data_IF_349969778232
#
_entry.id   IF_349969778232
#
_cell.length_a   1.000
_cell.length_b   1.000
_cell.length_c   1.000
_cell.angle_alpha   90.00
_cell.angle_beta   90.00
_cell.angle_gamma   90.00
#
_symmetry.space_group_name_H-M   'P 1'
#
loop_
_entity.id
_entity.type
_entity.pdbx_description
1 polymer ?
#
# COMPACT_ATOMS: atom_id res chain seq x y z
N UNK A 1 12.70 11.67 -30.43
CA UNK A 1 11.69 11.06 -29.27
C UNK A 1 12.06 10.02 -28.60
N UNK A 2 12.32 10.06 -28.22
CA UNK A 2 13.68 9.35 -26.83
C UNK A 2 13.57 8.36 -26.18
N UNK A 3 13.88 7.09 -26.92
CA UNK A 3 13.59 5.78 -26.24
C UNK A 3 14.42 5.68 -24.78
N UNK A 4 13.83 5.53 -23.54
CA UNK A 4 14.21 5.28 -22.64
C UNK A 4 14.58 3.48 -22.11
N UNK A 5 15.93 4.04 -21.73
CA UNK A 5 16.31 2.41 -20.94
C UNK A 5 16.20 2.24 -19.75
N UNK A 6 15.16 1.76 -19.38
CA UNK A 6 15.16 1.86 -17.67
C UNK A 6 15.08 0.32 -17.26
N UNK A 7 16.12 -0.15 -16.19
CA UNK A 7 16.16 -0.94 -15.16
C UNK A 7 15.44 -1.14 -14.38
N UNK A 8 14.29 -2.21 -13.99
CA UNK A 8 13.74 -2.12 -13.07
C UNK A 8 14.05 -3.39 -11.95
N UNK A 9 14.71 -3.02 -11.18
CA UNK A 9 14.85 -4.03 -10.02
C UNK A 9 13.94 -3.80 -8.75
N UNK A 10 13.45 -5.50 -8.13
CA UNK A 10 12.77 -5.61 -7.22
C UNK A 10 13.08 -5.74 -5.87
N UNK A 11 13.36 -4.85 -5.25
CA UNK A 11 14.10 -5.07 -4.18
C UNK A 11 13.35 -5.52 -2.87
N UNK A 12 14.00 -6.52 -1.78
CA UNK A 12 13.17 -6.94 -0.38
C UNK A 12 13.80 -6.33 0.47
N UNK A 13 13.63 -6.68 1.63
CA UNK A 13 14.31 -5.57 2.67
C UNK A 13 15.82 -6.22 2.87
N UNK A 14 16.23 -7.30 2.26
CA UNK A 14 17.83 -7.64 2.30
C UNK A 14 18.56 -7.99 1.13
N UNK A 15 17.65 -7.89 -0.04
CA UNK A 15 18.38 -8.63 -1.47
C UNK A 15 17.32 -7.91 -2.64
N UNK A 16 17.68 -7.69 -3.59
CA UNK A 16 17.62 -7.81 -4.90
C UNK A 16 17.04 -9.18 -5.07
N UNK A 17 15.57 -9.16 -5.96
CA UNK A 17 14.97 -10.25 -6.19
C UNK A 17 14.68 -10.21 -7.67
N UNK A 18 14.76 -9.25 -8.24
CA UNK A 18 15.00 -9.27 -9.55
C UNK A 18 15.39 -8.15 -10.64
N UNK A 19 15.88 -8.37 -11.20
CA UNK A 19 16.72 -7.00 -12.80
C UNK A 19 15.85 -7.01 -13.69
N UNK A 20 15.27 -6.50 -14.37
CA UNK A 20 14.97 -6.38 -15.61
C UNK A 20 14.83 -5.29 -16.56
N UNK A 21 15.11 -5.01 -17.65
CA UNK A 21 15.15 -4.09 -18.80
C UNK A 21 13.50 -3.70 -19.06
N UNK A 22 13.55 -2.68 -19.37
CA UNK A 22 12.65 -1.72 -19.80
C UNK A 22 12.67 -1.00 -21.09
N UNK A 23 12.79 -1.20 -21.97
CA UNK A 23 12.49 0.02 -23.08
C UNK A 23 11.16 0.87 -22.92
N UNK A 24 11.50 2.24 -22.67
CA UNK A 24 10.29 3.18 -22.50
C UNK A 24 10.23 4.64 -22.93
N UNK A 25 9.38 5.23 -23.10
CA UNK A 25 8.63 6.34 -23.44
C UNK A 25 8.37 6.40 -24.65
N UNK A 26 8.22 7.11 -25.17
CA UNK A 26 7.89 7.88 -27.15
C UNK A 26 8.17 6.95 -28.15
N UNK A 27 6.86 6.24 -27.88
CA UNK A 27 7.19 4.67 -29.12
C UNK A 27 8.22 3.42 -28.44
N UNK A 28 8.69 3.85 -26.52
CA UNK A 28 9.33 3.18 -26.24
C UNK A 28 8.29 1.54 -25.34
N UNK A 29 7.58 1.21 -26.10
CA UNK A 29 6.44 0.16 -25.60
C UNK A 29 6.83 -1.11 -25.69
N UNK A 30 7.65 -1.25 -23.90
CA UNK A 30 8.74 -2.35 -24.19
C UNK A 30 9.22 -3.05 -25.40
N UNK A 31 9.49 -4.08 -25.02
CA UNK A 31 10.30 -4.92 -26.55
C UNK A 31 8.98 -5.10 -27.16
N UNK A 32 9.36 -3.99 -28.65
CA UNK A 32 8.71 -4.28 -29.49
C UNK A 32 6.95 -3.82 -29.95
N UNK A 33 6.38 -2.75 -28.97
CA UNK A 33 5.05 -2.37 -28.93
C UNK A 33 4.98 -3.26 -27.90
N UNK A 34 4.97 -3.62 -26.62
CA UNK A 34 4.15 -4.47 -25.88
C UNK A 34 4.62 -4.24 -24.40
N UNK A 35 3.83 -3.72 -23.17
CA UNK A 35 4.21 -3.18 -21.86
C UNK A 35 4.87 -4.83 -21.86
N UNK A 36 6.36 -4.63 -20.89
CA UNK A 36 6.79 -5.56 -20.01
C UNK A 36 5.87 -5.77 -19.17
N UNK A 37 5.32 -7.35 -18.24
CA UNK A 37 4.10 -7.30 -17.47
C UNK A 37 5.26 -8.06 -16.57
N UNK A 38 5.05 -7.93 -15.13
CA UNK A 38 5.23 -8.51 -14.12
C UNK A 38 4.25 -8.69 -12.94
N UNK A 39 3.99 -10.14 -12.46
CA UNK A 39 2.76 -9.75 -11.19
C UNK A 39 3.89 -8.77 -9.74
N UNK A 40 2.96 -8.48 -9.29
CA UNK A 40 3.46 -7.38 -7.89
C UNK A 40 3.82 -8.58 -7.41
N UNK A 41 4.69 -8.65 -6.11
CA UNK A 41 5.18 -9.26 -5.03
C UNK A 41 4.90 -8.30 -4.35
N UNK A 42 4.34 -8.93 -2.52
CA UNK A 42 4.42 -7.97 -1.45
C UNK A 42 6.06 -7.85 -1.05
N UNK A 43 6.06 -6.70 -0.17
CA UNK A 43 7.34 -6.38 0.97
C UNK A 43 8.34 -6.16 -0.08
N UNK A 44 7.96 -5.25 -1.39
CA UNK A 44 9.16 -5.13 -2.23
C UNK A 44 9.26 -3.15 -2.61
N UNK A 45 10.38 -2.65 -3.24
CA UNK A 45 10.52 -1.29 -3.65
C UNK A 45 10.60 -2.34 -5.11
N UNK A 46 9.95 -1.21 -5.79
CA UNK A 46 10.51 -1.12 -7.31
C UNK A 46 11.23 0.14 -7.80
N UNK A 47 12.16 -0.62 -8.01
CA UNK A 47 13.49 0.90 -8.13
C UNK A 47 13.68 1.03 -9.83
N UNK A 48 13.32 2.40 -10.15
CA UNK A 48 14.05 2.44 -11.81
C UNK A 48 14.86 3.36 -11.88
N UNK A 49 15.91 2.75 -12.88
CA UNK A 49 16.77 3.49 -13.07
C UNK A 49 16.90 4.15 -14.57
N UNK A 50 17.48 4.91 -15.13
CA UNK A 50 17.45 5.01 -16.50
C UNK A 50 19.14 5.16 -16.49
N UNK A 51 19.05 3.63 -17.98
CA UNK A 51 20.93 3.58 -18.33
C UNK A 51 21.31 4.60 -18.51
N UNK A 52 20.89 5.58 -19.22
CA UNK A 52 21.81 6.57 -19.86
C UNK A 52 21.95 7.92 -18.67
N UNK A 53 21.11 8.11 -17.78
CA UNK A 53 21.40 9.25 -16.79
C UNK A 53 22.01 8.21 -15.17
N UNK A 54 21.79 6.56 -15.15
CA UNK A 54 22.16 6.61 -14.15
C UNK A 54 21.50 6.91 -13.12
N UNK A 55 20.01 7.21 -13.29
CA UNK A 55 19.35 8.14 -11.90
C UNK A 55 17.68 7.36 -12.48
N UNK A 56 16.92 7.65 -11.72
CA UNK A 56 15.50 7.04 -11.72
C UNK A 56 15.06 8.30 -12.29
N UNK A 57 13.87 8.19 -13.88
CA UNK A 57 13.19 8.65 -14.69
C UNK A 57 12.83 9.81 -13.46
N UNK A 58 12.51 11.18 -14.10
CA UNK A 58 12.13 12.06 -13.17
C UNK A 58 11.02 12.27 -13.28
N UNK A 59 10.26 12.04 -13.99
CA UNK A 59 8.44 11.58 -14.04
C UNK A 59 7.89 10.38 -14.68
N UNK A 60 7.36 9.56 -14.02
CA UNK A 60 6.67 8.63 -15.26
C UNK A 60 4.75 9.43 -14.53
N UNK A 61 4.33 8.28 -15.72
CA UNK A 61 2.57 8.09 -15.72
C UNK A 61 2.26 7.22 -15.07
N UNK A 62 1.22 7.25 -13.84
CA UNK A 62 0.47 6.05 -13.42
C UNK A 62 -0.75 5.70 -13.86
N UNK A 63 -1.37 5.03 -14.24
CA UNK A 63 -2.95 4.48 -13.99
C UNK A 63 -3.13 2.93 -13.36
N UNK A 64 -4.12 3.37 -12.23
CA UNK A 64 -4.96 2.12 -12.04
C UNK A 64 -6.11 1.33 -13.09
N UNK A 65 -5.57 0.62 -13.98
CA UNK A 65 -6.76 -0.42 -14.46
C UNK A 65 -6.84 -1.99 -14.01
N UNK A 66 -8.39 -1.55 -13.16
CA UNK A 66 -8.52 -3.25 -11.95
C UNK A 66 -7.70 -3.56 -10.89
N UNK A 67 -7.31 -4.30 -10.59
CA UNK A 67 -6.03 -4.41 -9.95
C UNK A 67 -4.44 -4.78 -10.29
N UNK A 68 -4.24 -4.24 -11.58
CA UNK A 68 -3.28 -3.81 -12.08
C UNK A 68 -2.56 -2.52 -12.10
N UNK A 69 -1.83 -1.87 -11.76
CA UNK A 69 -0.77 -0.20 -12.10
C UNK A 69 -0.31 -0.70 -13.19
N UNK A 70 -0.57 0.48 -14.35
CA UNK A 70 -0.08 0.78 -15.59
C UNK A 70 1.31 1.79 -15.13
N UNK A 71 2.40 1.58 -16.02
CA UNK A 71 3.52 2.88 -16.13
C UNK A 71 3.33 3.09 -17.18
N UNK A 72 3.94 4.43 -17.57
CA UNK A 72 4.68 4.60 -18.79
C UNK A 72 5.59 5.96 -18.02
N UNK A 73 6.76 5.31 -18.83
CA UNK A 73 8.10 6.12 -18.57
C UNK A 73 8.01 7.67 -19.21
N UNK A 74 9.16 8.88 -18.92
CA UNK A 74 9.12 10.14 -19.49
C UNK A 74 8.51 10.07 -21.15
N UNK A 75 7.77 11.13 -21.72
CA UNK A 75 7.31 10.70 -23.17
C UNK A 75 6.69 9.56 -23.80
N UNK A 76 5.94 8.80 -22.63
CA UNK A 76 4.92 7.70 -23.29
C UNK A 76 3.76 8.11 -22.82
N UNK A 77 2.95 7.37 -23.29
CA UNK A 77 1.30 7.24 -23.19
C UNK A 77 0.60 6.55 -21.85
N UNK A 78 0.22 6.50 -20.48
CA UNK A 78 -0.16 5.24 -20.33
C UNK A 78 -1.30 4.32 -20.56
N UNK A 79 -2.07 5.13 -21.27
CA UNK A 79 -2.58 4.01 -21.96
C UNK A 79 -2.06 2.75 -23.36
N UNK A 80 -0.70 3.21 -23.66
CA UNK A 80 -0.15 2.40 -23.96
C UNK A 80 1.53 1.91 -23.33
N UNK A 81 0.98 1.47 -21.95
CA UNK A 81 2.19 1.59 -20.86
C UNK A 81 3.29 0.70 -21.16
N UNK A 82 4.44 1.12 -20.90
CA UNK A 82 5.83 0.66 -20.75
C UNK A 82 5.86 -0.54 -19.95
N UNK A 83 5.08 -0.42 -18.66
CA UNK A 83 5.25 -1.31 -17.67
C UNK A 83 3.75 -1.37 -17.04
N UNK A 84 3.38 -2.85 -16.99
CA UNK A 84 2.34 -3.51 -16.54
C UNK A 84 2.92 -3.88 -15.17
N UNK A 85 1.96 -3.68 -13.61
CA UNK A 85 2.17 -4.29 -12.09
C UNK A 85 0.76 -5.29 -12.29
N UNK A 86 1.06 -6.26 -12.57
CA UNK A 86 -0.35 -7.12 -12.50
C UNK A 86 -0.36 -7.25 -11.41
N UNK A 87 -1.87 -7.38 -10.73
CA UNK A 87 -2.18 -7.25 -9.32
C UNK A 87 -1.63 -6.45 -7.96
N UNK A 88 -1.21 -5.30 -8.24
CA UNK A 88 -0.78 -4.48 -7.91
C UNK A 88 -1.72 -3.89 -6.85
N UNK A 89 -2.92 -3.52 -6.93
CA UNK A 89 -4.24 -3.93 -5.77
C UNK A 89 -4.66 -4.57 -5.74
N UNK A 90 -4.38 -5.58 -5.83
CA UNK A 90 -4.90 -7.16 -5.21
C UNK A 90 -5.01 -6.65 -3.55
N UNK A 91 -6.16 -6.95 -3.19
CA UNK A 91 -6.44 -6.94 -1.53
C UNK A 91 -4.95 -8.19 -0.70
N UNK A 92 -5.04 -7.45 0.53
CA UNK A 92 -4.09 -7.99 1.31
C UNK A 92 -3.96 -9.42 1.30
N UNK A 93 -4.67 -9.90 1.30
CA UNK A 93 -5.24 -11.84 0.89
C UNK A 93 -4.11 -12.27 -0.16
N UNK A 94 -4.51 -12.02 -0.94
CA UNK A 94 -3.82 -12.08 -2.53
C UNK A 94 -2.22 -12.43 -2.57
N UNK A 95 -1.99 -11.49 -2.59
CA UNK A 95 -0.47 -11.16 -2.24
C UNK A 95 0.81 -10.45 -1.07
N UNK A 96 -0.48 -10.58 0.44
CA UNK A 96 0.59 -10.23 1.27
C UNK A 96 1.31 -9.18 1.90
N UNK A 97 0.12 -7.83 1.52
CA UNK A 97 1.08 -6.67 2.12
C UNK A 97 0.44 -6.69 3.67
N UNK A 98 1.84 -6.57 3.94
CA UNK A 98 1.84 -6.54 6.03
C UNK A 98 1.26 -4.58 6.43
N UNK A 99 0.29 -4.31 6.88
CA UNK A 99 0.43 -3.15 7.62
C UNK A 99 1.34 -2.35 7.99
N UNK A 100 1.76 -1.05 7.15
CA UNK A 100 3.00 -0.49 7.31
C UNK A 100 3.90 -0.81 6.39
N UNK A 101 4.05 -1.44 5.43
CA UNK A 101 4.87 -2.11 4.36
C UNK A 101 4.46 -2.08 3.56
N UNK A 102 5.18 -0.98 2.45
CA UNK A 102 4.96 0.13 1.16
C UNK A 102 5.63 -0.57 -0.07
N UNK A 103 4.77 -0.76 -0.86
CA UNK A 103 5.25 -1.22 -2.50
C UNK A 103 5.34 -0.34 -3.16
N UNK A 104 6.68 0.79 -2.71
CA UNK A 104 7.17 1.85 -3.18
C UNK A 104 7.64 2.02 -4.47
N UNK A 105 6.89 2.88 -5.73
CA UNK A 105 7.86 2.66 -7.16
C UNK A 105 9.04 4.12 -6.30
N UNK A 106 10.42 3.80 -6.34
CA UNK A 106 11.47 4.77 -6.30
C UNK A 106 12.52 4.87 -7.07
N UNK A 107 13.43 5.54 -7.24
CA UNK A 107 14.30 6.01 -8.06
C UNK A 107 15.61 6.98 -7.60
N UNK A 108 16.80 6.68 -8.00
CA UNK A 108 18.22 7.10 -7.68
C UNK A 108 17.90 8.80 -7.89
N UNK A 109 18.09 9.80 -7.45
CA UNK A 109 18.28 11.38 -7.73
C UNK A 109 19.73 11.58 -7.95
N UNK A 110 20.18 12.74 -8.70
CA UNK A 110 21.33 13.46 -8.86
C UNK A 110 22.54 13.37 -7.68
N UNK A 111 21.78 13.81 -6.37
CA UNK A 111 22.52 13.62 -5.44
C UNK A 111 22.93 12.27 -4.40
N UNK A 112 22.45 11.35 -5.68
CA UNK A 112 23.03 9.70 -5.36
C UNK A 112 21.73 9.46 -4.22
N UNK A 113 20.92 9.86 -2.90
CA UNK A 113 20.38 9.53 -2.71
C UNK A 113 18.77 8.94 -3.25
N UNK A 114 18.04 7.79 -2.69
CA UNK A 114 16.89 7.32 -3.39
C UNK A 114 15.66 8.48 -3.15
N UNK A 115 14.18 8.39 -3.33
CA UNK A 115 13.54 8.95 -3.49
C UNK A 115 12.05 8.19 -3.87
N UNK A 116 10.69 8.43 -3.24
CA UNK A 116 10.11 7.83 -3.88
C UNK A 116 9.25 8.80 -5.37
N UNK A 117 8.31 7.87 -6.09
CA UNK A 117 7.78 8.72 -6.92
C UNK A 117 6.16 9.23 -6.17
N UNK A 118 6.05 10.49 -5.85
CA UNK A 118 5.14 11.30 -5.30
C UNK A 118 3.78 12.44 -6.55
N UNK A 119 2.83 12.29 -6.08
CA UNK A 119 2.21 12.80 -7.24
C UNK A 119 2.43 14.42 -7.35
N UNK A 120 2.48 14.42 -9.24
CA UNK A 120 2.66 16.09 -9.08
C UNK A 120 1.86 17.00 -8.76
N UNK A 121 0.79 16.47 -9.12
CA UNK A 121 -0.74 17.03 -8.30
C UNK A 121 -0.62 17.82 -6.49
N UNK A 122 0.27 16.90 -6.05
CA UNK A 122 0.21 17.05 -4.53
C UNK A 122 -0.98 16.78 -3.63
N UNK A 123 -2.46 15.72 -4.44
CA UNK A 123 -2.88 15.48 -4.18
C UNK A 123 -3.22 14.39 -3.41
N UNK A 124 -3.77 13.49 -2.47
CA UNK A 124 -3.38 12.56 -2.14
C UNK A 124 -3.94 10.81 -2.68
N UNK A 125 -4.68 11.61 -3.07
CA UNK A 125 -5.81 10.53 -4.15
C UNK A 125 -5.03 10.19 -5.45
N UNK A 126 -4.32 10.88 -6.14
CA UNK A 126 -3.57 11.03 -6.80
C UNK A 126 -1.71 10.08 -7.07
N UNK A 127 -1.92 9.44 -5.57
CA UNK A 127 -0.66 8.50 -5.20
C UNK A 127 -0.90 7.34 -5.78
N UNK A 128 0.40 6.63 -5.68
CA UNK A 128 0.01 5.22 -6.33
C UNK A 128 -0.64 4.59 -5.64
N UNK A 129 0.12 4.32 -4.54
CA UNK A 129 -1.22 3.32 -3.52
C UNK A 129 -2.76 3.79 -3.13
N UNK A 130 -2.86 4.88 -3.92
CA UNK A 130 -4.40 5.29 -3.52
C UNK A 130 -5.23 5.01 -4.47
N UNK A 131 -4.78 5.09 -5.99
CA UNK A 131 -5.49 5.39 -7.32
C UNK A 131 -6.87 4.86 -7.46
N UNK A 132 -7.66 5.82 -7.64
CA UNK A 132 -9.11 4.98 -7.84
C UNK A 132 -8.98 4.22 -9.08
N UNK A 133 -9.85 3.12 -9.51
CA UNK A 133 -9.90 2.75 -10.88
C UNK A 133 -10.10 3.59 -12.18
N UNK A 134 -9.56 3.44 -12.93
CA UNK A 134 -9.22 4.08 -14.33
C UNK A 134 -8.86 5.34 -13.92
N UNK A 135 -8.45 6.40 -12.65
CA UNK A 135 -7.33 7.30 -12.08
C UNK A 135 -6.23 7.33 -13.18
N UNK A 136 -5.30 8.02 -13.83
CA UNK A 136 -4.41 8.28 -14.28
C UNK A 136 -3.38 9.90 -13.12
N UNK A 137 -2.61 10.03 -12.86
CA UNK A 137 -1.28 10.56 -12.14
C UNK A 137 -0.40 10.83 -12.78
N UNK A 138 0.43 11.89 -12.84
CA UNK A 138 1.34 12.34 -12.97
C UNK A 138 2.01 11.91 -11.88
N UNK A 139 3.82 11.40 -12.04
CA UNK A 139 4.05 10.86 -10.40
C UNK A 139 5.82 11.33 -10.74
N UNK A 140 6.14 12.66 -9.84
CA UNK A 140 7.60 12.96 -10.08
C UNK A 140 8.74 12.42 -9.20
N UNK A 141 9.54 11.61 -9.32
CA UNK A 141 10.92 11.57 -8.09
C UNK A 141 11.13 12.74 -7.02
N UNK A 142 10.67 12.64 -6.18
CA UNK A 142 10.89 14.10 -5.19
C UNK A 142 10.46 13.51 -3.70
N UNK A 143 9.73 14.28 -2.42
CA UNK A 143 9.52 14.28 -1.33
C UNK A 143 10.19 14.26 -0.53
N UNK A 144 9.90 13.49 0.55
CA UNK A 144 11.07 12.96 1.84
C UNK A 144 12.15 11.91 1.01
N UNK A 145 13.67 11.88 1.79
CA UNK A 145 14.60 11.24 0.82
C UNK A 145 14.09 9.48 2.19
N UNK A 146 13.82 8.44 1.14
CA UNK A 146 14.15 7.42 1.76
C UNK A 146 15.30 7.44 1.90
N UNK A 147 15.57 7.65 3.60
CA UNK A 147 17.04 7.41 4.37
C UNK A 147 16.88 6.06 5.08
N UNK A 148 16.09 5.42 4.93
CA UNK A 148 15.94 3.92 5.20
C UNK A 148 14.84 3.48 4.34
N UNK A 149 15.13 2.64 3.99
CA UNK A 149 14.45 1.64 2.48
C UNK A 149 13.67 0.61 3.16
N UNK A 150 13.25 0.68 4.62
CA UNK A 150 12.23 -0.61 5.42
C UNK A 150 11.82 0.51 5.99
N UNK A 151 11.75 0.86 6.59
CA UNK A 151 11.26 2.39 7.97
C UNK A 151 9.72 3.25 7.06
N UNK A 152 9.94 3.06 5.96
CA UNK A 152 9.28 4.53 4.58
C UNK A 152 7.80 4.22 5.74
N UNK A 153 7.18 5.01 6.33
CA UNK A 153 5.96 5.02 6.49
C UNK A 153 5.99 6.42 6.03
N UNK A 154 5.48 6.95 4.81
CA UNK A 154 5.60 8.20 4.22
C UNK A 154 4.98 9.40 5.30
N UNK A 155 5.71 10.47 5.78
CA UNK A 155 4.88 11.49 6.64
C UNK A 155 4.56 12.31 5.46
N UNK A 156 4.50 12.64 4.22
CA UNK A 156 3.97 13.28 3.27
C UNK A 156 2.23 13.12 2.98
N UNK A 157 1.82 11.87 3.69
CA UNK A 157 0.70 11.16 3.65
C UNK A 157 -0.24 11.34 4.37
N UNK A 158 0.87 11.55 5.80
CA UNK A 158 0.15 12.58 7.25
C UNK A 158 -0.01 13.90 7.54
N UNK A 159 1.03 14.64 6.90
CA UNK A 159 1.39 16.10 6.70
C UNK A 159 0.18 16.87 5.62
N UNK A 160 -0.79 16.52 5.11
CA UNK A 160 -1.97 16.74 4.60
C UNK A 160 -3.12 17.11 5.85
N UNK A 161 -2.71 17.26 6.92
CA UNK A 161 -4.02 17.52 7.83
C UNK A 161 -4.55 18.76 7.17
N UNK A 162 -5.89 18.57 7.21
CA UNK A 162 -6.73 19.38 6.69
C UNK A 162 -6.37 20.22 7.91
N UNK A 163 -6.36 21.50 8.52
CA UNK A 163 -6.21 22.44 9.21
C UNK A 163 -8.17 22.33 9.62
N UNK A 164 -8.30 21.60 10.66
CA UNK A 164 -10.10 21.80 10.86
C UNK A 164 -10.25 21.97 12.07
N UNK A 165 -9.30 22.65 13.35
CA UNK A 165 -9.44 23.06 14.57
C UNK A 165 -8.39 23.79 15.03
N UNK A 166 -7.93 25.66 14.49
CA UNK A 166 -7.89 26.39 15.58
C UNK A 166 -8.19 27.28 14.66
N UNK A 167 -9.91 28.24 15.52
CA UNK A 167 -10.31 29.10 15.12
C UNK A 167 -9.41 30.40 14.91
N UNK A 168 -9.23 31.30 13.64
CA UNK A 168 -9.40 32.78 14.09
C UNK A 168 -10.76 32.94 12.53
N UNK A 169 -11.88 33.35 13.09
CA UNK A 169 -13.14 33.58 12.30
C UNK A 169 -13.27 34.72 11.16
N UNK A 170 -13.71 34.57 10.25
CA UNK A 170 -14.28 35.70 9.35
C UNK A 170 -14.81 34.59 8.07
N UNK A 171 -16.34 34.52 8.36
CA UNK A 171 -17.16 33.46 7.42
C UNK A 171 -17.17 33.67 6.38
N UNK A 172 -17.90 32.85 5.22
CA UNK A 172 -19.30 32.47 4.56
C UNK A 172 -20.03 31.45 4.28
N UNK A 173 -21.16 31.17 4.89
CA UNK A 173 -21.55 29.93 3.71
C UNK A 173 -22.28 28.49 4.64
N UNK A 174 -23.14 29.05 5.46
CA UNK A 174 -23.41 27.34 6.24
C UNK A 174 -24.52 26.18 5.62
N UNK A 175 -23.89 25.80 4.78
CA UNK A 175 -24.86 24.48 4.36
C UNK A 175 -23.77 23.61 3.55
N UNK A 176 -22.57 23.00 3.93
CA UNK A 176 -21.91 21.85 3.71
C UNK A 176 -22.08 21.53 5.17
N UNK A 177 -22.87 19.86 4.96
CA UNK A 177 -22.86 18.55 6.09
C UNK A 177 -21.02 18.65 5.76
N UNK A 178 -20.25 18.80 6.81
CA UNK A 178 -18.37 17.79 6.65
C UNK A 178 -19.08 16.81 6.33
N UNK A 179 -18.41 15.75 5.46
CA UNK A 179 -18.40 13.96 5.80
C UNK A 179 -17.75 14.06 6.58
N UNK A 180 -19.09 12.88 7.64
CA UNK A 180 -17.80 11.97 8.48
C UNK A 180 -17.18 11.33 7.82
N UNK A 181 -15.92 10.90 7.70
CA UNK A 181 -15.01 9.98 6.99
C UNK A 181 -15.45 8.98 7.19
N UNK A 182 -16.28 7.79 7.48
CA UNK A 182 -16.78 6.77 8.21
C UNK A 182 -15.16 5.70 7.37
N UNK A 183 -14.22 5.56 8.31
CA UNK A 183 -13.35 3.91 8.02
C UNK A 183 -14.55 2.85 7.99
N UNK A 184 -14.21 2.24 6.64
CA UNK A 184 -14.96 0.85 6.92
C UNK A 184 -14.64 0.35 7.91
N UNK A 185 -16.02 0.06 8.79
CA UNK A 185 -15.37 -0.66 10.18
C UNK A 185 -15.53 -2.29 9.73
N UNK A 186 -14.75 -3.42 10.00
CA UNK A 186 -14.42 -4.57 9.74
C UNK A 186 -14.84 -4.95 10.63
N UNK A 187 -15.73 -6.20 10.92
CA UNK A 187 -16.16 -7.61 11.55
C UNK A 187 -15.02 -8.33 12.36
N UNK A 188 -14.21 -8.05 13.06
CA UNK A 188 -13.40 -9.60 13.38
C UNK A 188 -13.73 -10.69 13.01
N UNK A 189 -12.96 -11.72 12.44
CA UNK A 189 -12.71 -12.96 12.21
C UNK A 189 -12.08 -13.94 13.32
N UNK A 190 -13.32 -14.87 14.05
CA UNK A 190 -12.89 -15.79 14.82
C UNK A 190 -12.55 -16.96 14.29
N UNK A 191 -11.65 -17.71 15.14
CA UNK A 191 -11.21 -18.53 14.86
C UNK A 191 -11.53 -19.62 15.80
N UNK A 192 -11.45 -21.38 15.36
CA UNK A 192 -11.99 -21.98 16.70
C UNK A 192 -10.22 -22.35 17.71
N UNK A 193 -10.73 -22.42 18.83
CA UNK A 193 -9.96 -22.91 19.46
C UNK A 193 -10.33 -24.53 20.08
N UNK A 194 -9.49 -25.14 20.75
CA UNK A 194 -9.79 -26.34 21.66
C UNK A 194 -8.55 -26.53 22.39
N UNK A 195 -9.41 -27.04 23.22
CA UNK A 195 -8.63 -27.40 24.53
C UNK A 195 -9.33 -28.74 25.43
N UNK A 196 -8.38 -29.41 25.79
CA UNK A 196 -8.62 -30.65 26.41
C UNK A 196 -8.36 -30.37 27.85
N UNK A 197 -8.86 -31.57 28.92
CA UNK A 197 -8.66 -31.43 30.20
C UNK A 197 -9.48 -32.83 30.95
N UNK A 198 -8.79 -32.96 32.05
CA UNK A 198 -9.40 -34.59 33.25
C UNK A 198 -10.71 -33.79 33.14
N UNK A 199 -11.11 -34.90 34.13
CA UNK A 199 -12.34 -34.55 34.88
C UNK A 199 -11.83 -34.10 36.31
N UNK A 200 -12.73 -32.84 36.55
CA UNK A 200 -12.74 -31.78 38.04
C UNK A 200 -11.20 -30.97 37.43
N UNK A 201 -10.73 -30.81 36.28
CA UNK A 201 -9.48 -30.20 36.16
C UNK A 201 -10.04 -28.68 35.35
N UNK A 202 -9.29 -27.96 35.61
CA UNK A 202 -10.59 -26.72 34.79
C UNK A 202 -9.07 -26.44 33.98
N UNK A 203 -9.18 -25.96 33.10
CA UNK A 203 -8.18 -25.07 31.82
C UNK A 203 -8.15 -23.80 31.41
N UNK A 204 -7.60 -23.01 30.95
CA UNK A 204 -7.28 -21.71 31.05
C UNK A 204 -7.23 -21.38 29.75
N UNK A 205 -7.76 -20.84 28.68
CA UNK A 205 -7.45 -21.16 27.02
C UNK A 205 -7.29 -19.20 26.57
N UNK A 206 -6.62 -18.58 26.09
CA UNK A 206 -6.86 -17.23 25.39
C UNK A 206 -7.54 -17.65 24.06
N UNK A 207 -8.36 -17.32 23.90
CA UNK A 207 -9.99 -17.12 22.40
C UNK A 207 -9.16 -16.14 21.61
N UNK A 208 -8.50 -14.80 22.29
CA UNK A 208 -8.81 -14.40 21.41
C UNK A 208 -7.25 -14.31 20.29
N UNK A 209 -6.68 -15.00 21.00
CA UNK A 209 -4.57 -15.54 20.11
C UNK A 209 -4.93 -15.96 18.97
N UNK A 210 -5.90 -16.56 18.73
CA UNK A 210 -6.09 -16.76 16.56
C UNK A 210 -7.16 -15.83 16.51
N UNK A 211 -7.79 -14.82 16.99
CA UNK A 211 -9.24 -14.21 16.04
C UNK A 211 -8.06 -13.22 15.44
N UNK A 212 -8.78 -12.71 14.29
CA UNK A 212 -7.92 -11.49 13.49
C UNK A 212 -9.07 -10.37 13.77
N UNK A 213 -8.88 -9.03 13.78
CA UNK A 213 -9.37 -7.47 13.51
C UNK A 213 -8.81 -7.33 12.48
N UNK A 214 -9.18 -6.74 11.46
CA UNK A 214 -8.52 -6.02 10.76
C UNK A 214 -8.44 -4.39 10.99
N UNK A 215 -9.24 -3.93 11.38
CA UNK A 215 -9.14 -3.03 12.26
C UNK A 215 -8.31 -2.44 13.82
N UNK A 216 -7.41 -3.35 14.26
CA UNK A 216 -6.99 -3.90 14.88
C UNK A 216 -7.16 -2.77 15.94
N UNK A 217 -8.71 -3.40 16.49
CA UNK A 217 -9.74 -2.84 17.71
C UNK A 217 -10.22 -3.92 18.42
N UNK A 218 -10.04 -5.29 17.96
CA UNK A 218 -10.26 -6.21 18.65
C UNK A 218 -10.55 -6.02 20.38
N UNK A 219 -11.70 -5.76 20.64
CA UNK A 219 -11.74 -5.54 22.18
C UNK A 219 -12.19 -6.45 23.29
N UNK A 220 -11.08 -7.19 23.59
CA UNK A 220 -11.08 -8.70 24.28
C UNK A 220 -12.67 -8.76 25.75
N UNK A 221 -13.12 -7.70 25.75
CA UNK A 221 -13.58 -7.33 26.75
C UNK A 221 -15.14 -7.92 26.31
N UNK A 222 -15.08 -7.79 24.93
CA UNK A 222 -16.54 -8.10 24.36
C UNK A 222 -16.92 -9.83 24.49
N UNK A 223 -15.84 -10.58 24.91
CA UNK A 223 -16.60 -12.31 24.71
C UNK A 223 -17.06 -12.15 25.57
N UNK A 224 -18.29 -12.71 24.61
CA UNK A 224 -19.20 -13.66 25.60
C UNK A 224 -20.24 -15.33 25.16
N UNK A 225 -20.45 -15.51 26.32
CA UNK A 225 -20.67 -17.69 25.95
C UNK A 225 -21.99 -17.43 25.33
N UNK A 226 -22.23 -17.83 24.48
CA UNK A 226 -23.77 -18.00 23.40
C UNK A 226 -24.29 -19.16 23.72
N UNK A 227 -23.32 -19.66 24.40
CA UNK A 227 -24.23 -21.61 24.47
C UNK A 227 -22.99 -22.35 25.40
N UNK A 228 -23.95 -22.63 26.56
CA UNK A 228 -22.86 -23.41 27.69
C UNK A 228 -23.06 -25.07 26.83
N UNK A 229 -22.10 -25.55 27.68
CA UNK A 229 -21.31 -27.16 27.36
C UNK A 229 -22.64 -28.00 27.85
N UNK A 230 -23.11 -28.91 27.27
CA UNK A 230 -23.83 -30.04 27.77
C UNK A 230 -23.52 -30.78 29.35
N UNK A 231 -22.22 -30.66 29.19
CA UNK A 231 -21.61 -31.06 30.61
C UNK A 231 -20.09 -30.39 30.86
N UNK A 232 -20.51 -30.08 32.48
CA UNK A 232 -18.84 -28.99 32.69
C UNK A 232 -19.68 -27.65 32.77
N UNK A 233 -19.20 -27.07 33.03
CA UNK A 233 -18.88 -25.13 32.99
C UNK A 233 -18.19 -24.28 31.90
N UNK A 234 -18.01 -23.13 31.25
CA UNK A 234 -17.61 -22.10 30.61
C UNK A 234 -18.21 -21.08 31.52
N UNK A 235 -16.86 -20.67 31.95
CA UNK A 235 -16.62 -18.80 32.36
C UNK A 235 -15.59 -18.05 31.81
N UNK A 236 -16.02 -16.79 31.06
CA UNK A 236 -14.99 -15.66 30.69
C UNK A 236 -14.72 -14.98 31.64
N UNK A 237 -13.72 -14.81 31.87
CA UNK A 237 -12.63 -13.68 32.59
C UNK A 237 -12.30 -12.51 32.06
N UNK A 238 -13.16 -11.23 32.01
CA UNK A 238 -13.49 -10.49 31.69
C UNK A 238 -11.48 -9.79 32.16
N UNK A 239 -10.99 -9.74 31.46
CA UNK A 239 -9.37 -9.24 31.52
C UNK A 239 -9.46 -7.84 31.78
N UNK A 240 -9.12 -7.19 32.70
CA UNK A 240 -8.16 -6.10 33.17
C UNK A 240 -6.34 -6.33 32.21
#
# INVERSE_FOLDING_TARGET
MTVKNIVLKINAKKSTLDTLNIEGGEFGRGSQGKPLKIAAKANVHYEFTDKETSFGPENIATKRHDKDLWISFEGGDVDQPDLIIENYYAANGELGYSEGESNLLIGQHENGKYYPYVPESAEKNDAVSLLADQVEAGQALGGEEVAAFWAFNPLWLLALVPIAAVAIGQGHDNNKKSPVIEHPQHVPIAEKDSAETKENTPVIIDVTTNDTDKDGDLDPSTVVITKQPQNGTVSVDPIT
#
